data_IF_537252860531
#
_entry.id   IF_537252860531
#
_cell.length_a   1.000
_cell.length_b   1.000
_cell.length_c   1.000
_cell.angle_alpha   90.00
_cell.angle_beta   90.00
_cell.angle_gamma   90.00
#
_symmetry.space_group_name_H-M   'P 1'
#
loop_
_entity.id
_entity.type
_entity.pdbx_description
1 polymer ?
#
# COMPACT_ATOMS: atom_id res chain seq x y z
N UNK A 1 -28.36 50.24 54.90
CA UNK A 1 -27.18 48.73 54.99
C UNK A 1 -27.33 48.34 53.27
N UNK A 2 -25.77 48.21 52.70
CA UNK A 2 -25.89 47.90 51.28
C UNK A 2 -26.23 46.50 51.21
N UNK A 3 -26.77 46.32 49.75
CA UNK A 3 -27.01 45.17 49.47
C UNK A 3 -25.85 44.35 48.88
N UNK A 4 -24.70 43.82 49.07
CA UNK A 4 -24.26 42.40 48.28
C UNK A 4 -24.78 41.88 47.55
N UNK A 5 -25.26 42.57 46.17
CA UNK A 5 -25.57 41.48 45.46
C UNK A 5 -24.10 41.02 44.63
N UNK A 6 -23.62 39.86 45.08
CA UNK A 6 -23.17 39.50 44.53
C UNK A 6 -23.19 38.49 43.24
N UNK A 7 -22.53 39.99 42.09
CA UNK A 7 -22.67 39.66 40.71
C UNK A 7 -22.07 38.30 39.85
N UNK A 8 -22.50 37.15 40.11
CA UNK A 8 -21.96 36.01 39.22
C UNK A 8 -21.81 36.02 37.98
N UNK A 9 -20.97 36.19 37.24
CA UNK A 9 -20.56 36.47 36.32
C UNK A 9 -21.06 35.66 35.17
N UNK A 10 -21.93 35.57 34.38
CA UNK A 10 -22.49 34.89 33.39
C UNK A 10 -22.52 34.23 32.31
N UNK A 11 -21.10 34.97 32.11
CA UNK A 11 -20.16 34.96 30.82
C UNK A 11 -19.26 33.76 30.85
N UNK A 12 -18.81 33.24 32.06
CA UNK A 12 -17.50 32.13 32.02
C UNK A 12 -18.40 31.04 32.09
N UNK A 13 -19.71 30.41 32.56
CA UNK A 13 -20.01 28.97 32.17
C UNK A 13 -20.97 28.83 31.16
N UNK A 14 -21.13 29.99 29.95
CA UNK A 14 -21.52 29.52 28.71
C UNK A 14 -20.83 28.93 27.51
N UNK A 15 -19.57 29.49 27.90
CA UNK A 15 -18.60 29.38 26.67
C UNK A 15 -17.52 28.10 27.30
N UNK A 16 -17.53 27.76 28.58
CA UNK A 16 -17.36 26.44 29.14
C UNK A 16 -17.87 25.19 28.71
N UNK A 17 -19.14 25.84 28.64
CA UNK A 17 -20.35 24.13 28.63
C UNK A 17 -20.51 23.77 27.65
N UNK A 18 -20.39 25.04 25.90
CA UNK A 18 -20.33 24.68 24.95
C UNK A 18 -18.94 23.94 24.72
N UNK A 19 -17.91 24.38 24.82
CA UNK A 19 -16.88 23.68 24.99
C UNK A 19 -16.72 22.29 25.06
N UNK A 20 -17.12 21.84 26.40
CA UNK A 20 -17.50 20.22 27.28
C UNK A 20 -18.28 19.69 25.84
N UNK A 21 -19.69 20.17 26.19
CA UNK A 21 -20.48 20.19 24.69
C UNK A 21 -19.94 19.11 23.63
N UNK A 22 -18.80 20.04 23.02
CA UNK A 22 -18.32 19.74 21.83
C UNK A 22 -17.17 18.84 21.90
N UNK A 23 -16.76 18.68 22.78
CA UNK A 23 -15.47 17.76 23.54
C UNK A 23 -16.24 16.14 23.59
N UNK A 24 -17.47 16.38 24.59
CA UNK A 24 -18.43 14.90 24.68
C UNK A 24 -19.02 14.50 23.52
N UNK A 25 -19.26 15.47 22.30
CA UNK A 25 -19.59 14.83 20.83
C UNK A 25 -17.87 14.49 19.92
N UNK A 26 -17.20 15.55 19.90
CA UNK A 26 -16.19 15.05 19.15
C UNK A 26 -15.18 14.56 19.76
N UNK A 27 -14.92 13.88 20.86
CA UNK A 27 -14.11 12.89 21.32
C UNK A 27 -14.62 11.69 20.99
N UNK A 28 -15.74 10.99 21.17
CA UNK A 28 -16.48 9.94 20.73
C UNK A 28 -16.15 9.91 19.06
N UNK A 29 -16.77 10.55 18.46
CA UNK A 29 -16.60 10.50 17.15
C UNK A 29 -14.99 10.15 16.80
N UNK A 30 -14.39 10.97 17.17
CA UNK A 30 -12.70 10.95 16.71
C UNK A 30 -12.60 9.15 17.35
N UNK A 31 -12.61 9.01 18.44
CA UNK A 31 -12.46 7.92 19.28
C UNK A 31 -12.90 6.68 17.98
N UNK A 32 -14.60 6.83 17.69
CA UNK A 32 -14.63 5.66 17.26
C UNK A 32 -14.20 5.50 15.32
N UNK A 33 -14.15 6.63 14.92
CA UNK A 33 -13.18 6.83 13.83
C UNK A 33 -11.99 6.30 13.81
N UNK A 34 -10.79 6.75 15.05
CA UNK A 34 -10.13 5.59 15.14
C UNK A 34 -9.83 4.38 15.61
N UNK A 35 -10.90 3.81 16.56
CA UNK A 35 -11.23 2.39 16.20
C UNK A 35 -11.28 1.70 15.07
N UNK A 36 -12.29 2.15 14.01
CA UNK A 36 -12.54 1.23 13.07
C UNK A 36 -11.33 1.42 12.28
N UNK A 37 -10.75 2.86 12.08
CA UNK A 37 -9.28 2.76 11.60
C UNK A 37 -7.90 1.58 11.97
N UNK A 38 -8.29 0.80 13.37
CA UNK A 38 -7.43 0.26 13.92
C UNK A 38 -7.84 -1.32 13.72
N UNK A 39 -9.26 -1.55 13.57
CA UNK A 39 -9.74 -2.64 13.09
C UNK A 39 -9.50 -2.98 11.83
N UNK A 40 -9.32 -1.74 10.80
CA UNK A 40 -9.05 -2.27 9.37
C UNK A 40 -7.91 -2.31 9.09
N UNK A 41 -6.60 -2.00 10.25
CA UNK A 41 -5.32 -2.12 10.02
C UNK A 41 -4.90 -3.57 10.12
N UNK A 42 -5.55 -3.80 11.68
CA UNK A 42 -5.58 -5.47 12.18
C UNK A 42 -6.11 -6.31 10.77
N UNK A 43 -7.46 -6.26 10.48
CA UNK A 43 -7.75 -6.91 9.15
C UNK A 43 -6.56 -7.10 7.83
N UNK A 44 -6.18 -5.94 7.50
CA UNK A 44 -5.39 -5.81 6.81
C UNK A 44 -3.54 -6.73 6.99
N UNK A 45 -3.41 -6.69 8.16
CA UNK A 45 -2.32 -7.47 8.46
C UNK A 45 -2.72 -9.39 8.69
N UNK A 46 -3.85 -9.06 8.66
CA UNK A 46 -4.25 -10.90 9.00
C UNK A 46 -3.92 -11.39 7.56
N UNK A 47 -4.97 -10.43 6.67
CA UNK A 47 -5.13 -10.56 4.95
C UNK A 47 -3.16 -11.30 4.52
N UNK A 48 -2.73 -10.15 4.83
CA UNK A 48 -1.25 -10.60 4.42
C UNK A 48 -0.52 -11.58 5.17
N UNK A 49 -0.92 -12.52 6.25
CA UNK A 49 -0.63 -13.17 6.99
C UNK A 49 -0.62 -14.49 6.38
N UNK A 50 -1.99 -14.79 5.48
CA UNK A 50 -2.07 -15.53 4.52
C UNK A 50 -1.09 -15.84 3.59
N UNK A 51 -0.62 -14.61 3.17
CA UNK A 51 0.52 -14.62 1.63
C UNK A 51 1.82 -15.41 2.66
N UNK A 52 2.16 -15.29 3.67
CA UNK A 52 3.47 -15.76 4.32
C UNK A 52 3.23 -16.93 4.91
N UNK A 53 2.06 -17.65 5.28
CA UNK A 53 1.24 -18.97 5.36
C UNK A 53 0.88 -19.44 4.00
N UNK A 54 1.58 -19.24 2.64
CA UNK A 54 1.53 -19.60 1.41
C UNK A 54 -0.21 -19.85 0.69
N UNK A 55 -1.14 -19.69 1.77
CA UNK A 55 -2.14 -19.80 1.55
C UNK A 55 -2.60 -18.51 0.54
N UNK A 56 -2.14 -18.59 -0.58
CA UNK A 56 -2.25 -17.34 -2.02
C UNK A 56 -3.76 -17.11 -2.00
N UNK A 57 -4.62 -18.20 -1.68
CA UNK A 57 -6.00 -17.81 -2.42
C UNK A 57 -6.71 -17.38 -1.44
N UNK A 58 -6.74 -17.36 -0.47
CA UNK A 58 -7.33 -16.47 0.44
C UNK A 58 -6.44 -15.28 1.05
N UNK A 59 -5.41 -15.34 0.42
CA UNK A 59 -4.34 -13.79 0.76
C UNK A 59 -4.84 -13.27 -0.17
N UNK A 60 -5.40 -13.30 -1.42
CA UNK A 60 -5.51 -12.87 -2.63
C UNK A 60 -6.94 -12.17 -2.67
N UNK A 61 -8.06 -13.06 -1.91
CA UNK A 61 -9.76 -13.02 -1.35
C UNK A 61 -9.59 -11.78 -0.68
N UNK A 62 -8.68 -11.59 0.54
CA UNK A 62 -9.30 -10.35 1.70
C UNK A 62 -8.15 -9.52 1.34
N UNK A 63 -6.82 -9.39 0.21
CA UNK A 63 -6.37 -8.12 0.15
C UNK A 63 -7.04 -7.48 -0.74
N UNK A 64 -7.65 -8.11 -2.05
CA UNK A 64 -8.62 -7.53 -2.98
C UNK A 64 -9.15 -6.66 -2.53
N UNK A 65 -10.00 -6.46 -1.27
CA UNK A 65 -11.00 -4.99 -0.65
C UNK A 65 -9.91 -4.06 -0.72
N UNK A 66 -8.98 -4.15 -0.22
CA UNK A 66 -7.83 -3.05 0.58
C UNK A 66 -7.36 -2.49 -1.04
N UNK A 67 -6.84 -3.57 -1.62
CA UNK A 67 -6.62 -2.78 -2.87
C UNK A 67 -7.68 -1.64 -3.93
N UNK A 68 -9.22 -2.64 -4.19
CA UNK A 68 -10.00 -1.77 -4.69
C UNK A 68 -9.89 -0.20 -3.66
N UNK A 69 -10.22 -0.31 -2.02
CA UNK A 69 -9.95 1.34 -1.51
C UNK A 69 -8.74 1.95 -1.79
N UNK A 70 -8.29 1.52 -2.72
CA UNK A 70 -6.69 2.48 -3.31
C UNK A 70 -5.86 2.38 -2.35
N UNK A 71 -5.32 1.17 -1.56
CA UNK A 71 -4.23 1.05 -0.58
C UNK A 71 -2.92 0.64 -1.57
N UNK A 72 -2.12 1.35 -1.63
CA UNK A 72 -0.95 1.61 -2.60
C UNK A 72 -0.29 0.08 -2.09
N UNK A 73 -0.43 -0.24 -0.96
CA UNK A 73 0.62 -1.66 -0.56
C UNK A 73 -0.44 -2.57 -1.11
N UNK A 74 -1.72 -2.97 -0.82
CA UNK A 74 -2.43 -4.14 -1.16
C UNK A 74 -2.46 -3.84 -2.94
N UNK A 75 -2.54 -3.06 -3.54
CA UNK A 75 -2.66 -2.60 -4.93
C UNK A 75 -1.35 -3.50 -5.97
N UNK A 76 0.01 -3.44 -5.03
CA UNK A 76 0.84 -3.91 -5.25
C UNK A 76 0.78 -5.41 -4.84
N UNK A 77 0.74 -5.51 -3.83
CA UNK A 77 0.46 -7.30 -3.83
C UNK A 77 -0.33 -7.99 -4.16
N UNK A 78 -1.56 -7.54 -4.95
CA UNK A 78 -2.21 -8.01 -5.73
C UNK A 78 -1.91 -8.02 -7.00
N UNK A 79 -1.16 -7.19 -7.84
CA UNK A 79 -0.46 -6.99 -8.49
C UNK A 79 0.48 -7.81 -9.29
N UNK A 80 0.96 -8.14 -7.87
CA UNK A 80 2.73 -8.94 -7.63
C UNK A 80 1.94 -10.41 -7.41
N UNK A 81 0.98 -11.00 -7.24
CA UNK A 81 0.13 -12.11 -7.18
C UNK A 81 -0.35 -12.11 -8.09
N UNK A 82 -0.92 -11.28 -9.14
CA UNK A 82 -1.32 -11.78 -10.62
C UNK A 82 -0.20 -11.92 -11.58
N UNK A 83 1.12 -11.33 -11.45
CA UNK A 83 1.89 -11.55 -12.30
C UNK A 83 2.44 -12.54 -12.38
N UNK A 84 2.85 -13.68 -11.20
CA UNK A 84 3.36 -14.77 -10.55
C UNK A 84 2.19 -15.94 -10.44
N UNK A 85 1.05 -15.58 -10.83
CA UNK A 85 0.28 -16.46 -10.76
C UNK A 85 0.25 -17.20 -8.92
N UNK A 86 0.20 -16.49 -7.75
CA UNK A 86 -0.11 -16.61 -6.58
C UNK A 86 -1.48 -16.27 -6.38
N UNK A 87 -2.48 -17.52 -5.63
CA UNK A 87 -3.53 -17.37 -5.62
C UNK A 87 -4.85 -16.61 -6.82
N UNK A 88 -4.57 -17.08 -7.44
CA UNK A 88 -5.23 -16.61 -8.98
C UNK A 88 -4.47 -16.73 -10.60
N UNK A 89 -4.65 -16.89 -11.40
CA UNK A 89 -4.71 -16.97 -12.76
C UNK A 89 -3.33 -16.28 -13.25
N UNK A 90 -2.51 -16.19 -13.46
CA UNK A 90 -1.12 -15.82 -14.06
C UNK A 90 -1.86 -14.58 -15.29
N UNK A 91 -1.62 -13.59 -15.00
CA UNK A 91 -1.55 -12.36 -15.97
C UNK A 91 -0.69 -11.34 -15.29
N UNK A 92 0.01 -10.84 -16.95
CA UNK A 92 1.33 -9.77 -16.62
C UNK A 92 0.44 -8.25 -17.65
N UNK A 93 -0.40 -8.78 -18.23
CA UNK A 93 -1.25 -7.08 -18.13
C UNK A 93 -1.72 -6.53 -17.02
N UNK A 94 -2.85 -7.41 -16.67
CA UNK A 94 -3.57 -7.41 -15.34
C UNK A 94 -2.78 -6.50 -14.20
N UNK A 95 -1.55 -7.74 -14.17
CA UNK A 95 -0.49 -6.94 -13.24
C UNK A 95 -0.40 -5.54 -13.11
N UNK A 96 0.20 -4.90 -14.60
CA UNK A 96 0.58 -3.72 -14.59
C UNK A 96 -0.91 -2.66 -14.72
N UNK A 97 -1.60 -3.43 -14.55
CA UNK A 97 -2.61 -2.35 -14.78
C UNK A 97 -2.89 -2.19 -13.12
N UNK A 98 -3.19 -3.08 -12.09
CA UNK A 98 -2.92 -3.00 -10.66
C UNK A 98 -1.69 -1.62 -10.11
N UNK A 99 -0.30 -1.94 -11.10
CA UNK A 99 0.76 -0.74 -10.56
C UNK A 99 0.45 0.50 -11.18
N UNK A 100 -1.10 0.67 -12.04
CA UNK A 100 -0.80 1.87 -12.40
C UNK A 100 -1.66 2.94 -11.72
N UNK A 101 -1.63 4.44 -11.49
CA UNK A 101 -2.33 5.14 -11.19
C UNK A 101 -3.39 5.39 -12.07
N UNK A 102 -4.37 5.13 -11.60
CA UNK A 102 -5.59 5.85 -12.19
C UNK A 102 -6.36 6.95 -12.48
N UNK A 103 -6.21 7.56 -13.67
CA UNK A 103 -6.16 9.02 -13.96
C UNK A 103 -5.55 10.16 -13.93
N UNK A 104 -3.77 9.27 -13.55
CA UNK A 104 -2.64 10.29 -13.56
C UNK A 104 -2.39 10.08 -14.93
N UNK A 105 -1.90 11.09 -15.79
CA UNK A 105 -1.24 10.96 -17.20
C UNK A 105 0.06 11.07 -17.23
N UNK A 106 1.10 10.32 -17.43
CA UNK A 106 2.72 10.39 -16.58
C UNK A 106 2.98 9.60 -15.37
N UNK A 107 1.82 8.36 -15.28
CA UNK A 107 2.48 7.93 -14.24
C UNK A 107 2.93 6.62 -14.68
N UNK A 108 4.60 6.63 -14.35
CA UNK A 108 5.17 5.45 -14.84
C UNK A 108 5.69 4.11 -13.76
N UNK A 109 4.84 3.09 -14.36
CA UNK A 109 3.99 1.91 -13.94
C UNK A 109 5.88 1.17 -13.40
N UNK A 110 6.91 1.44 -14.00
CA UNK A 110 8.19 1.26 -14.16
C UNK A 110 8.73 0.78 -12.87
N UNK A 111 8.14 1.71 -11.79
CA UNK A 111 8.51 1.91 -9.98
C UNK A 111 8.45 0.85 -9.71
N UNK A 112 6.86 0.47 -9.91
CA UNK A 112 6.54 -0.97 -9.26
C UNK A 112 6.89 -1.93 -9.62
N UNK A 113 7.26 -2.39 -11.45
CA UNK A 113 7.03 -3.70 -11.85
C UNK A 113 9.13 -3.68 -11.23
N UNK A 114 9.48 -2.60 -11.45
CA UNK A 114 11.60 -2.96 -11.09
C UNK A 114 11.32 -3.58 -9.11
N UNK A 115 10.54 -3.26 -8.51
CA UNK A 115 10.22 -3.02 -7.49
C UNK A 115 9.52 -5.03 -7.27
N UNK A 116 8.82 -5.41 -8.34
CA UNK A 116 8.54 -6.65 -8.29
C UNK A 116 9.52 -7.03 -8.89
N UNK A 117 10.56 -6.76 -9.46
CA UNK A 117 11.38 -7.58 -10.13
C UNK A 117 12.62 -7.39 -8.98
N UNK A 118 13.28 -6.43 -8.40
CA UNK A 118 13.75 -6.81 -7.24
C UNK A 118 12.88 -7.82 -5.88
N UNK A 119 11.92 -8.00 -5.90
CA UNK A 119 11.36 -8.83 -4.89
C UNK A 119 11.52 -10.00 -5.43
N UNK A 120 11.33 -10.50 -6.91
CA UNK A 120 11.76 -11.68 -7.84
C UNK A 120 12.85 -12.15 -7.11
N UNK A 121 14.24 -11.44 -7.45
CA UNK A 121 15.32 -11.61 -7.66
C UNK A 121 15.86 -12.19 -5.93
N UNK A 122 14.87 -11.46 -4.83
CA UNK A 122 14.87 -11.66 -3.35
C UNK A 122 14.32 -12.79 -3.14
N UNK A 123 13.39 -13.65 -3.97
CA UNK A 123 12.78 -14.63 -3.39
C UNK A 123 11.45 -14.40 -2.77
N UNK A 124 10.81 -13.22 -2.76
CA UNK A 124 9.29 -12.85 -2.18
C UNK A 124 8.59 -13.14 -2.69
N UNK A 125 8.38 -13.70 -4.06
CA UNK A 125 7.42 -14.36 -4.50
C UNK A 125 7.55 -15.70 -4.75
N UNK A 126 8.55 -16.44 -4.12
CA UNK A 126 8.43 -17.63 -4.34
C UNK A 126 10.29 -17.80 -5.31
N UNK A 127 10.43 -19.26 -5.71
CA UNK A 127 11.43 -19.52 -6.34
C UNK A 127 11.32 -18.94 -7.83
N UNK A 128 12.10 -18.15 -8.48
CA UNK A 128 11.96 -17.58 -9.68
C UNK A 128 13.02 -17.40 -10.83
N UNK A 129 13.07 -17.74 -11.55
CA UNK A 129 14.05 -17.78 -12.89
C UNK A 129 15.00 -16.57 -12.96
N UNK A 130 16.05 -16.00 -13.12
CA UNK A 130 16.60 -14.82 -13.44
C UNK A 130 15.61 -14.36 -14.94
N UNK A 131 15.81 -15.17 -16.14
CA UNK A 131 15.12 -15.33 -16.93
C UNK A 131 13.41 -14.18 -16.93
N UNK A 132 13.21 -14.86 -15.89
CA UNK A 132 11.51 -14.13 -15.39
C UNK A 132 11.23 -12.97 -15.05
N UNK A 133 12.74 -12.64 -13.44
CA UNK A 133 12.85 -11.94 -13.37
C UNK A 133 13.25 -10.37 -13.74
N UNK A 134 14.31 -10.73 -14.94
CA UNK A 134 14.62 -9.69 -16.01
C UNK A 134 13.71 -9.05 -16.84
N UNK A 135 12.43 -9.97 -16.87
CA UNK A 135 11.40 -9.44 -17.88
C UNK A 135 11.01 -8.33 -16.96
N UNK A 136 10.35 -8.38 -16.03
CA UNK A 136 10.41 -7.19 -15.51
C UNK A 136 10.97 -5.84 -15.28
N UNK A 137 12.44 -5.81 -14.80
CA UNK A 137 13.78 -5.16 -15.08
C UNK A 137 13.42 -4.60 -16.48
N UNK A 138 13.17 -5.07 -17.71
CA UNK A 138 12.79 -4.80 -19.01
C UNK A 138 11.99 -4.32 -19.36
N UNK A 139 10.87 -4.50 -18.64
CA UNK A 139 9.77 -3.72 -18.78
C UNK A 139 9.76 -2.05 -18.55
N UNK A 140 9.99 -2.23 -16.82
CA UNK A 140 10.21 -0.97 -16.31
C UNK A 140 11.53 -0.41 -16.75
N UNK A 141 12.50 -0.84 -17.55
CA UNK A 141 13.53 0.18 -18.70
C UNK A 141 12.60 0.71 -19.70
N UNK A 142 11.83 0.17 -20.13
CA UNK A 142 10.97 0.51 -21.50
C UNK A 142 9.96 1.49 -20.80
N UNK A 143 9.42 1.12 -20.03
CA UNK A 143 9.25 2.88 -19.65
C UNK A 143 9.71 3.83 -19.03
N UNK A 144 11.15 4.15 -19.17
CA UNK A 144 12.14 5.23 -19.19
C UNK A 144 12.30 5.30 -17.23
N UNK A 145 12.24 3.93 -16.40
CA UNK A 145 12.80 3.90 -15.17
C UNK A 145 14.24 3.76 -14.96
N UNK A 146 14.87 4.84 -15.16
CA UNK A 146 16.20 5.04 -15.11
C UNK A 146 17.11 4.24 -14.23
N UNK A 147 16.45 3.74 -12.65
CA UNK A 147 16.76 2.77 -11.82
C UNK A 147 16.95 1.13 -12.83
N UNK A 148 15.98 0.79 -13.43
CA UNK A 148 15.63 -0.23 -14.19
C UNK A 148 16.98 -0.49 -15.46
N UNK A 149 16.80 0.53 -15.69
CA UNK A 149 18.07 1.08 -17.18
C UNK A 149 19.50 0.55 -16.83
N UNK A 150 20.00 1.44 -15.50
CA UNK A 150 21.16 0.59 -15.17
C UNK A 150 21.50 -0.53 -14.15
N UNK A 151 20.38 -1.00 -13.91
CA UNK A 151 20.58 -2.46 -13.10
C UNK A 151 20.81 -3.23 -14.50
N UNK A 152 19.66 -2.92 -15.58
CA UNK A 152 20.22 -3.88 -16.51
C UNK A 152 21.83 -4.10 -17.25
N UNK A 153 22.30 -2.86 -17.54
CA UNK A 153 23.81 -2.38 -17.85
C UNK A 153 24.58 -3.36 -17.08
N UNK A 154 24.51 -2.90 -15.85
CA UNK A 154 25.33 -3.42 -14.89
C UNK A 154 25.27 -5.22 -14.94
N UNK A 155 24.15 -5.53 -15.06
CA UNK A 155 23.89 -6.91 -15.01
C UNK A 155 24.89 -7.25 -16.20
N UNK A 156 24.40 -7.08 -17.57
CA UNK A 156 24.89 -7.05 -18.84
C UNK A 156 26.67 -7.42 -18.68
N UNK A 157 27.29 -6.46 -18.36
CA UNK A 157 28.34 -6.09 -17.89
C UNK A 157 29.10 -7.51 -17.19
N UNK A 158 28.49 -7.51 -16.51
CA UNK A 158 28.78 -9.03 -15.18
C UNK A 158 29.00 -10.17 -15.92
N UNK A 159 27.77 -9.98 -16.68
CA UNK A 159 27.58 -11.36 -17.39
C UNK A 159 28.98 -11.41 -18.63
N UNK A 160 28.72 -10.52 -18.74
CA UNK A 160 30.13 -10.39 -20.23
C UNK A 160 31.24 -10.67 -19.79
N UNK A 161 31.67 -9.82 -18.45
CA UNK A 161 32.89 -10.54 -17.89
C UNK A 161 33.08 -11.78 -17.25
N UNK A 162 32.17 -12.46 -17.18
CA UNK A 162 32.25 -13.85 -16.66
C UNK A 162 32.17 -14.95 -17.72
N UNK A 163 32.00 -14.69 -19.25
CA UNK A 163 32.17 -15.75 -20.78
C UNK A 163 33.45 -15.90 -20.45
N UNK A 164 33.85 -16.88 -20.70
CA UNK A 164 34.88 -17.72 -20.63
C UNK A 164 35.82 -17.40 -22.39
#
# INVERSE_FOLDING_TARGET
MPKNDVQVPQGLFKKNVIFLFLAVVFIPYVLWGVADYVVTLKHKREAFAYFYDKDYATAYREIMPFAMSGDSESRYMIGAMTAFGMGTQRDKMFATQWFSCEGIQGCVNGYNEFRLAQGCFAGDWGKRSDEECILWVKLSSDQNYRPASLWLENYQKKKSSQAP
#
